data_IF_555287259805
#
_entry.id   IF_555287259805
#
_cell.length_a   1.000
_cell.length_b   1.000
_cell.length_c   1.000
_cell.angle_alpha   90.00
_cell.angle_beta   90.00
_cell.angle_gamma   90.00
#
_symmetry.space_group_name_H-M   'P 1'
#
loop_
_entity.id
_entity.type
_entity.pdbx_description
1 polymer ?
#
# COMPACT_ATOMS: atom_id res chain seq x y z
N UNK A 1 -19.78 91.93 23.50
CA UNK A 1 -18.94 90.78 24.05
C UNK A 1 -18.96 89.42 23.56
N UNK A 2 -17.98 89.29 22.39
CA UNK A 2 -18.24 88.10 21.87
C UNK A 2 -17.89 86.62 22.81
N UNK A 3 -19.22 85.66 22.81
CA UNK A 3 -18.76 84.23 23.60
C UNK A 3 -17.97 83.69 22.98
N UNK A 4 -17.41 82.43 24.20
CA UNK A 4 -16.23 81.93 23.43
C UNK A 4 -16.45 80.44 22.86
N UNK A 5 -16.05 80.64 21.76
CA UNK A 5 -16.22 79.14 21.13
C UNK A 5 -15.28 78.08 21.69
N UNK A 6 -15.26 77.33 22.61
CA UNK A 6 -14.20 76.38 23.32
C UNK A 6 -14.95 74.82 23.42
N UNK A 7 -16.30 74.95 23.73
CA UNK A 7 -16.86 73.80 24.23
C UNK A 7 -17.16 72.80 23.10
N UNK A 8 -17.96 72.69 21.99
CA UNK A 8 -18.32 72.25 20.79
C UNK A 8 -17.19 71.22 20.07
N UNK A 9 -15.99 71.47 19.89
CA UNK A 9 -14.93 70.85 19.46
C UNK A 9 -14.70 70.01 20.23
N UNK A 10 -13.85 70.35 21.55
CA UNK A 10 -13.59 69.72 22.55
C UNK A 10 -14.49 68.29 22.49
N UNK A 11 -15.54 68.54 22.83
CA UNK A 11 -16.55 67.18 23.01
C UNK A 11 -16.46 66.24 21.67
N UNK A 12 -16.63 66.81 20.73
CA UNK A 12 -16.50 66.18 19.27
C UNK A 12 -15.14 65.48 19.09
N UNK A 13 -13.97 66.11 19.90
CA UNK A 13 -12.96 65.08 19.75
C UNK A 13 -13.19 63.91 20.69
N UNK A 14 -13.52 64.78 22.04
CA UNK A 14 -13.52 63.79 23.54
C UNK A 14 -14.33 62.21 22.98
N UNK A 15 -15.52 62.51 22.18
CA UNK A 15 -16.30 61.85 21.75
C UNK A 15 -15.77 60.76 20.79
N UNK A 16 -14.76 61.15 19.30
CA UNK A 16 -14.28 60.93 18.59
C UNK A 16 -13.15 59.85 19.52
N UNK A 17 -12.08 60.25 20.14
CA UNK A 17 -11.65 59.46 21.08
C UNK A 17 -12.00 58.24 21.96
N UNK A 18 -13.23 58.66 22.25
CA UNK A 18 -14.02 57.68 23.34
C UNK A 18 -14.46 56.21 21.89
N UNK A 19 -14.80 56.68 21.28
CA UNK A 19 -15.18 55.81 19.99
C UNK A 19 -13.89 54.81 19.29
N UNK A 20 -12.97 55.62 19.03
CA UNK A 20 -11.55 54.58 18.39
C UNK A 20 -11.04 53.89 19.69
N UNK A 21 -11.24 54.80 21.23
CA UNK A 21 -10.74 53.84 22.35
C UNK A 21 -11.90 52.40 22.18
N UNK A 22 -12.95 52.81 22.19
CA UNK A 22 -14.29 51.72 22.60
C UNK A 22 -13.66 50.14 21.10
N UNK A 23 -13.49 51.12 19.91
CA UNK A 23 -13.21 49.89 18.57
C UNK A 23 -11.72 49.28 18.97
N UNK A 24 -10.57 49.91 19.36
CA UNK A 24 -9.53 48.89 19.78
C UNK A 24 -9.87 47.60 21.43
N UNK A 25 -10.64 48.24 22.01
CA UNK A 25 -11.12 47.24 23.05
C UNK A 25 -12.13 46.23 22.49
N UNK A 26 -12.77 46.19 21.63
CA UNK A 26 -13.66 45.49 20.78
C UNK A 26 -12.82 44.47 19.94
N UNK A 27 -11.95 45.43 19.22
CA UNK A 27 -10.83 44.20 18.22
C UNK A 27 -9.87 43.93 19.33
N UNK A 28 -9.03 44.21 20.44
CA UNK A 28 -8.56 43.35 21.00
C UNK A 28 -8.74 41.72 21.95
N UNK A 29 -10.58 42.66 22.32
CA UNK A 29 -11.17 41.31 22.99
C UNK A 29 -11.72 39.92 21.45
N UNK A 30 -11.78 40.64 20.44
CA UNK A 30 -12.08 39.90 19.27
C UNK A 30 -10.94 38.91 18.93
N UNK A 31 -9.63 39.45 19.20
CA UNK A 31 -8.03 38.90 18.73
C UNK A 31 -7.88 37.53 20.33
N UNK A 32 -8.34 38.28 21.24
CA UNK A 32 -8.29 37.21 22.44
C UNK A 32 -8.92 35.98 22.06
N UNK A 33 -10.59 36.18 22.00
CA UNK A 33 -11.58 35.21 21.63
C UNK A 33 -11.45 34.62 20.36
N UNK A 34 -11.07 34.59 19.51
CA UNK A 34 -10.58 34.15 18.25
C UNK A 34 -8.88 33.09 18.52
N UNK A 35 -8.23 33.30 19.42
CA UNK A 35 -6.91 32.36 19.47
C UNK A 35 -7.92 31.47 20.49
N UNK A 36 -8.41 31.36 21.34
CA UNK A 36 -8.99 30.34 22.27
C UNK A 36 -9.90 29.40 21.25
N UNK A 37 -10.72 30.24 20.41
CA UNK A 37 -11.82 29.51 19.65
C UNK A 37 -10.67 28.58 18.77
N UNK A 38 -9.86 29.12 18.12
CA UNK A 38 -9.35 27.95 17.20
C UNK A 38 -8.25 26.97 18.10
N UNK A 39 -7.96 27.89 19.30
CA UNK A 39 -7.54 26.09 20.19
C UNK A 39 -7.94 25.30 20.65
N UNK A 40 -9.53 25.57 20.96
CA UNK A 40 -10.51 24.80 21.17
C UNK A 40 -10.72 23.31 20.15
N UNK A 41 -10.67 24.11 19.09
CA UNK A 41 -11.16 23.64 17.61
C UNK A 41 -10.01 22.58 17.14
N UNK A 42 -8.57 22.81 17.83
CA UNK A 42 -7.19 21.91 17.21
C UNK A 42 -7.29 21.32 18.14
N UNK A 43 -7.61 20.96 19.40
CA UNK A 43 -8.02 20.25 20.51
C UNK A 43 -8.91 18.85 20.46
N UNK A 44 -10.13 19.75 19.81
CA UNK A 44 -11.29 18.63 19.27
C UNK A 44 -10.99 17.89 18.25
N UNK A 45 -9.89 18.17 17.10
CA UNK A 45 -9.99 17.50 16.00
C UNK A 45 -8.63 16.57 16.59
N UNK A 46 -7.84 16.68 17.16
CA UNK A 46 -6.85 16.11 17.88
C UNK A 46 -7.35 14.81 18.61
N UNK A 47 -8.43 14.93 19.52
CA UNK A 47 -9.11 14.04 20.29
C UNK A 47 -9.95 13.24 19.02
N UNK A 48 -10.53 13.79 18.55
CA UNK A 48 -11.11 12.95 17.34
C UNK A 48 -10.48 11.89 16.34
N UNK A 49 -8.86 12.56 15.86
CA UNK A 49 -7.87 11.58 15.10
C UNK A 49 -7.56 10.45 16.50
N UNK A 50 -6.99 10.92 17.40
CA UNK A 50 -6.54 10.12 18.39
C UNK A 50 -7.54 8.89 19.11
N UNK A 51 -8.86 9.04 18.96
CA UNK A 51 -9.94 8.31 19.51
C UNK A 51 -10.19 7.31 17.72
N UNK A 52 -10.03 7.71 16.50
CA UNK A 52 -10.46 7.04 15.67
C UNK A 52 -8.96 5.91 15.32
N UNK A 53 -7.86 6.62 15.65
CA UNK A 53 -6.87 5.86 16.01
C UNK A 53 -6.84 4.64 16.51
N UNK A 54 -7.58 4.56 18.03
CA UNK A 54 -7.72 3.82 19.11
C UNK A 54 -8.44 2.95 18.68
N UNK A 55 -9.66 2.96 17.85
CA UNK A 55 -10.51 2.17 17.18
C UNK A 55 -9.87 1.25 16.09
N UNK A 56 -9.25 1.51 15.34
CA UNK A 56 -8.83 1.23 14.20
C UNK A 56 -7.41 0.04 14.90
N UNK A 57 -6.82 0.63 15.99
CA UNK A 57 -5.91 -0.13 16.71
C UNK A 57 -6.44 -1.50 17.22
N UNK A 58 -7.35 -1.16 17.92
CA UNK A 58 -8.53 -2.26 18.31
C UNK A 58 -9.33 -3.08 17.18
N UNK A 59 -9.88 -2.82 16.36
CA UNK A 59 -10.42 -3.80 15.23
C UNK A 59 -8.93 -4.55 14.65
N UNK A 60 -8.05 -4.02 14.90
CA UNK A 60 -6.83 -4.52 14.22
C UNK A 60 -6.13 -5.73 14.94
N UNK A 61 -6.30 -5.34 16.55
CA UNK A 61 -5.72 -6.59 17.18
C UNK A 61 -7.02 -7.84 17.23
N UNK A 62 -7.98 -7.21 16.83
CA UNK A 62 -9.44 -8.75 16.69
C UNK A 62 -8.66 -9.37 15.92
N UNK A 63 -8.88 -8.96 14.36
CA UNK A 63 -8.28 -9.32 13.11
C UNK A 63 -7.35 -10.54 13.26
N UNK A 64 -5.79 -9.64 14.09
CA UNK A 64 -5.01 -10.30 14.56
C UNK A 64 -5.07 -12.17 15.59
N UNK A 65 -5.81 -11.24 17.05
CA UNK A 65 -6.09 -12.34 17.06
C UNK A 65 -7.09 -13.51 16.88
N UNK A 66 -7.94 -13.22 15.67
CA UNK A 66 -8.71 -14.16 15.15
C UNK A 66 -7.67 -15.08 14.37
N UNK A 67 -6.96 -14.37 13.48
CA UNK A 67 -6.12 -14.91 12.30
C UNK A 67 -5.32 -16.22 13.41
N UNK A 68 -4.97 -15.43 14.49
CA UNK A 68 -3.92 -16.24 15.23
C UNK A 68 -4.91 -18.14 15.56
N UNK A 69 -5.71 -17.71 16.70
CA UNK A 69 -6.64 -18.48 16.73
C UNK A 69 -6.83 -19.78 15.51
N UNK A 70 -7.44 -18.86 14.22
CA UNK A 70 -7.42 -20.03 13.14
C UNK A 70 -6.64 -20.64 13.08
N UNK A 71 -4.58 -20.46 12.96
CA UNK A 71 -3.98 -20.93 12.47
C UNK A 71 -3.65 -21.57 13.58
N UNK A 72 -4.01 -21.64 14.90
CA UNK A 72 -3.63 -22.46 15.82
C UNK A 72 -4.45 -23.53 16.35
N UNK A 73 -5.37 -23.87 15.10
CA UNK A 73 -6.08 -24.64 15.41
C UNK A 73 -5.69 -25.90 14.88
N UNK A 74 -6.10 -27.43 15.36
CA UNK A 74 -5.53 -28.40 14.70
C UNK A 74 -6.00 -28.23 13.28
N UNK A 75 -7.06 -28.50 12.45
CA UNK A 75 -7.30 -28.49 11.30
C UNK A 75 -6.87 -27.78 10.28
N UNK A 76 -5.91 -26.64 10.85
CA UNK A 76 -5.08 -25.53 10.07
C UNK A 76 -3.71 -26.14 9.77
N UNK A 77 -2.99 -26.66 10.93
CA UNK A 77 -2.46 -27.66 11.35
C UNK A 77 -2.08 -28.80 10.56
N UNK A 78 -2.78 -29.31 10.86
CA UNK A 78 -3.64 -30.83 10.01
C UNK A 78 -3.53 -30.43 8.20
N UNK A 79 -4.04 -29.39 7.69
CA UNK A 79 -4.54 -28.91 6.10
C UNK A 79 -2.60 -28.46 6.05
N UNK A 80 -1.70 -27.49 6.41
CA UNK A 80 -0.80 -27.29 6.31
C UNK A 80 0.46 -28.26 6.01
N UNK A 81 0.18 -29.32 7.14
CA UNK A 81 0.66 -30.83 7.49
C UNK A 81 0.64 -31.36 6.24
N UNK A 82 -0.82 -32.46 5.89
CA UNK A 82 -0.98 -32.54 4.11
C UNK A 82 -0.37 -31.89 3.24
N UNK A 83 -0.44 -30.75 3.03
CA UNK A 83 0.14 -29.65 1.77
C UNK A 83 1.46 -29.88 1.59
N UNK A 84 2.02 -29.46 2.85
CA UNK A 84 3.72 -28.86 2.13
C UNK A 84 4.61 -29.90 2.91
N UNK A 85 3.97 -31.42 3.92
CA UNK A 85 4.50 -32.34 4.26
C UNK A 85 4.55 -33.43 4.02
N UNK A 86 3.34 -33.83 3.06
CA UNK A 86 2.77 -35.06 2.90
C UNK A 86 2.51 -35.69 3.59
N UNK A 87 2.24 -35.31 4.77
CA UNK A 87 1.80 -35.93 6.25
C UNK A 87 0.24 -36.91 5.76
N UNK A 88 0.33 -38.13 6.19
CA UNK A 88 -1.11 -38.96 5.89
C UNK A 88 -1.51 -39.26 7.43
N UNK A 89 -2.45 -39.68 7.67
CA UNK A 89 -2.93 -40.42 9.15
C UNK A 89 -3.03 -42.31 8.45
N UNK A 90 -2.72 -43.21 9.18
CA UNK A 90 -3.08 -44.29 9.43
C UNK A 90 -3.71 -44.81 8.66
N UNK A 91 -4.05 -45.17 7.54
CA UNK A 91 -5.13 -45.73 6.31
C UNK A 91 -5.44 -44.68 5.41
N UNK A 92 -4.61 -43.95 5.38
CA UNK A 92 -4.71 -42.66 4.08
C UNK A 92 -4.22 -42.99 2.33
N UNK A 93 -4.70 -43.11 1.55
CA UNK A 93 -4.54 -43.59 0.01
C UNK A 93 -4.08 -42.17 -0.70
N UNK A 94 -2.75 -41.51 -0.73
CA UNK A 94 -2.53 -40.64 -1.66
C UNK A 94 -2.56 -40.77 -3.15
N UNK A 95 -3.63 -40.11 -3.83
CA UNK A 95 -3.14 -40.69 -5.59
C UNK A 95 -2.36 -39.00 -5.69
N UNK A 96 -1.52 -39.05 -6.53
CA UNK A 96 -0.77 -38.47 -7.44
C UNK A 96 -1.16 -38.79 -8.72
N UNK A 97 -2.24 -37.43 -9.30
CA UNK A 97 -2.55 -37.00 -10.31
C UNK A 97 -1.30 -36.46 -11.60
N UNK A 98 -0.52 -37.53 -12.09
CA UNK A 98 0.17 -37.14 -13.24
C UNK A 98 -0.61 -36.75 -14.09
N UNK A 99 -0.57 -35.46 -14.44
CA UNK A 99 -1.20 -34.54 -16.00
C UNK A 99 0.01 -35.52 -16.46
N UNK A 100 -0.40 -36.26 -17.76
CA UNK A 100 0.39 -36.65 -18.33
C UNK A 100 0.13 -35.54 -19.72
N UNK A 101 0.88 -34.46 -19.47
CA UNK A 101 1.22 -33.95 -20.66
C UNK A 101 1.86 -35.18 -21.95
N UNK A 102 1.43 -35.58 -23.08
CA UNK A 102 1.93 -35.81 -24.07
C UNK A 102 3.10 -35.86 -24.74
N UNK A 103 4.33 -35.97 -23.89
CA UNK A 103 6.01 -35.54 -24.40
C UNK A 103 6.98 -35.51 -23.89
N UNK A 104 7.43 -36.08 -22.72
CA UNK A 104 8.48 -36.18 -21.58
C UNK A 104 8.73 -37.49 -21.57
N UNK A 105 10.16 -37.95 -22.59
CA UNK A 105 10.60 -38.97 -22.82
C UNK A 105 10.94 -38.99 -21.01
N UNK A 106 11.78 -40.52 -20.99
CA UNK A 106 12.21 -40.64 -19.57
C UNK A 106 13.51 -40.14 -19.56
N UNK A 107 13.87 -39.67 -18.53
CA UNK A 107 14.93 -39.30 -18.25
C UNK A 107 16.17 -40.56 -17.10
N UNK A 108 16.06 -41.29 -18.29
CA UNK A 108 17.32 -42.32 -17.85
C UNK A 108 19.09 -41.42 -17.04
N UNK A 109 19.12 -42.07 -15.87
CA UNK A 109 20.40 -41.08 -15.24
C UNK A 109 21.40 -41.36 -15.56
N UNK A 110 21.98 -40.19 -16.05
CA UNK A 110 23.27 -39.98 -16.71
C UNK A 110 24.76 -39.23 -15.52
N UNK A 111 25.41 -40.16 -14.99
CA UNK A 111 26.61 -39.61 -14.98
C UNK A 111 27.15 -38.35 -14.45
N UNK A 112 27.27 -38.44 -13.06
CA UNK A 112 27.98 -37.09 -12.10
C UNK A 112 29.04 -36.38 -11.95
N UNK A 113 29.88 -36.56 -13.71
CA UNK A 113 30.83 -35.59 -13.32
C UNK A 113 30.74 -34.73 -14.89
N UNK A 114 29.64 -34.01 -15.24
CA UNK A 114 30.14 -33.40 -16.08
C UNK A 114 29.03 -31.66 -15.70
N UNK A 115 29.04 -30.86 -14.79
CA UNK A 115 28.87 -29.85 -14.56
C UNK A 115 28.00 -28.81 -15.40
N UNK A 116 28.91 -29.35 -16.66
CA UNK A 116 28.78 -28.11 -17.61
C UNK A 116 27.86 -28.84 -18.99
N UNK A 117 26.63 -29.16 -19.18
CA UNK A 117 26.52 -30.67 -19.86
C UNK A 117 26.14 -29.88 -21.70
N UNK A 118 27.30 -29.53 -21.85
CA UNK A 118 27.30 -29.00 -23.49
C UNK A 118 27.53 -29.81 -24.74
N UNK A 119 26.14 -30.73 -25.15
CA UNK A 119 26.08 -31.48 -25.68
C UNK A 119 25.61 -30.79 -27.38
N UNK A 120 27.35 -30.32 -28.15
CA UNK A 120 27.21 -30.30 -29.15
C UNK A 120 27.18 -31.32 -29.87
N UNK A 121 25.66 -31.63 -29.54
CA UNK A 121 24.94 -32.53 -30.99
C UNK A 121 25.03 -32.17 -32.52
N UNK A 122 25.44 -32.35 -33.03
CA UNK A 122 25.35 -31.64 -35.02
C UNK A 122 24.57 -32.68 -35.41
N UNK A 123 23.37 -32.38 -35.17
CA UNK A 123 21.81 -32.76 -35.80
C UNK A 123 20.94 -32.37 -35.45
N UNK A 124 20.76 -30.72 -36.45
CA UNK A 124 19.68 -30.06 -36.90
C UNK A 124 18.54 -29.54 -35.76
N UNK A 125 19.76 -28.55 -34.37
CA UNK A 125 19.48 -27.61 -33.62
C UNK A 125 18.25 -27.12 -33.92
N UNK A 126 17.06 -27.27 -33.74
CA UNK A 126 15.79 -26.27 -33.94
C UNK A 126 16.41 -25.22 -33.00
N UNK A 127 17.36 -24.06 -33.12
CA UNK A 127 17.69 -22.77 -32.45
C UNK A 127 16.87 -22.25 -32.16
N UNK A 128 15.84 -22.89 -31.13
CA UNK A 128 14.75 -22.18 -30.32
C UNK A 128 15.13 -20.80 -29.92
N UNK A 129 15.11 -19.52 -30.23
CA UNK A 129 15.40 -18.31 -30.58
C UNK A 129 15.52 -17.71 -29.38
N UNK A 130 16.23 -17.46 -28.70
CA UNK A 130 15.97 -17.03 -26.57
C UNK A 130 15.49 -15.68 -26.36
N UNK A 131 14.12 -15.92 -25.55
CA UNK A 131 13.22 -15.13 -25.27
C UNK A 131 14.14 -13.30 -25.28
N UNK A 132 14.58 -13.29 -24.88
CA UNK A 132 15.26 -12.14 -25.07
C UNK A 132 15.11 -11.10 -26.26
N UNK A 133 15.88 -12.29 -27.69
CA UNK A 133 16.38 -11.91 -28.62
C UNK A 133 14.76 -11.65 -29.67
N UNK A 134 13.65 -12.54 -29.24
CA UNK A 134 12.80 -12.35 -29.90
C UNK A 134 11.61 -10.57 -29.11
N UNK A 135 11.87 -10.23 -27.94
CA UNK A 135 11.94 -9.04 -27.65
C UNK A 135 12.22 -7.64 -28.52
N UNK A 136 13.31 -7.70 -28.87
CA UNK A 136 14.10 -6.69 -29.41
C UNK A 136 13.62 -6.66 -30.60
N UNK A 137 13.09 -7.23 -31.45
CA UNK A 137 12.49 -7.88 -32.57
C UNK A 137 11.31 -7.21 -32.23
N UNK A 138 10.19 -7.30 -31.41
CA UNK A 138 8.97 -7.10 -31.14
C UNK A 138 9.15 -5.67 -31.40
N UNK A 139 10.00 -4.99 -30.09
CA UNK A 139 9.67 -3.46 -30.26
C UNK A 139 10.59 -2.63 -31.46
N UNK A 140 11.75 -3.57 -32.10
CA UNK A 140 12.72 -2.46 -32.92
C UNK A 140 12.28 -2.86 -34.62
N UNK A 141 11.66 -4.26 -35.11
CA UNK A 141 11.39 -4.82 -36.13
C UNK A 141 10.62 -5.53 -36.11
N UNK A 142 9.28 -5.37 -36.83
CA UNK A 142 8.62 -6.49 -36.54
C UNK A 142 7.88 -7.81 -37.95
N UNK A 143 8.62 -7.13 -38.94
CA UNK A 143 8.52 -8.20 -40.03
C UNK A 143 9.41 -9.17 -39.63
N UNK A 144 10.45 -8.97 -39.03
CA UNK A 144 11.70 -10.18 -38.30
C UNK A 144 11.02 -10.90 -37.15
N UNK A 145 10.07 -10.10 -36.16
CA UNK A 145 9.27 -11.09 -35.01
C UNK A 145 8.45 -11.94 -35.70
N UNK A 146 7.66 -11.55 -36.68
CA UNK A 146 6.65 -12.59 -37.44
C UNK A 146 7.42 -13.54 -37.51
N UNK A 147 8.45 -13.59 -38.35
CA UNK A 147 9.37 -14.69 -39.32
C UNK A 147 9.74 -15.96 -38.08
N UNK A 148 10.03 -15.01 -36.69
CA UNK A 148 10.89 -15.84 -35.44
C UNK A 148 9.51 -16.57 -35.06
N UNK A 149 8.79 -16.29 -35.04
CA UNK A 149 7.21 -16.78 -34.06
C UNK A 149 6.28 -17.89 -34.85
N UNK A 150 6.80 -17.63 -36.31
CA UNK A 150 5.98 -18.94 -36.85
C UNK A 150 6.89 -20.05 -37.11
N UNK A 151 7.97 -20.02 -36.60
CA UNK A 151 8.92 -21.26 -36.56
C UNK A 151 8.53 -21.75 -34.75
N UNK A 152 7.63 -21.94 -33.98
CA UNK A 152 6.80 -22.39 -32.79
C UNK A 152 6.01 -23.55 -32.95
#
# INVERSE_FOLDING_TARGET
>A
MPSPKGTFVERLIRWRLLLVVNILVIVFLGVSLSREVVRSRSIGAEIAKLQSQADELAAQNIDLSELRTAMQTESYIEREARLKLGLKKPGETVVVVQEEEPGTTELETGNASDPLDLVLDDQAISVGVANPTKWWYYFFDKNTFNTLSDYE
#
